data_IF_914807428648
#
_entry.id   IF_914807428648
#
_cell.length_a   1.000
_cell.length_b   1.000
_cell.length_c   1.000
_cell.angle_alpha   90.00
_cell.angle_beta   90.00
_cell.angle_gamma   90.00
#
_symmetry.space_group_name_H-M   'P 1'
#
loop_
_entity.id
_entity.type
_entity.pdbx_description
1 polymer ?
#
# COMPACT_ATOMS: atom_id res chain seq x y z
N UNK A 1 2.41 14.73 17.46
CA UNK A 1 0.95 14.53 17.55
C UNK A 1 -0.11 14.95 16.70
N UNK A 2 -0.47 14.25 15.86
CA UNK A 2 -1.77 14.24 15.08
C UNK A 2 -2.91 13.71 16.09
N UNK A 3 -4.01 14.69 16.21
CA UNK A 3 -5.16 14.11 16.82
C UNK A 3 -5.67 13.07 15.92
N UNK A 4 -5.57 11.92 16.37
CA UNK A 4 -6.82 10.73 16.41
C UNK A 4 -8.45 11.10 16.32
N UNK A 5 -8.93 12.62 15.30
CA UNK A 5 -10.21 12.03 15.08
C UNK A 5 -11.07 11.51 14.38
N UNK A 6 -12.08 10.84 14.74
CA UNK A 6 -12.14 10.22 13.28
C UNK A 6 -12.81 11.25 12.41
N UNK A 7 -12.76 11.08 10.99
CA UNK A 7 -13.56 11.88 10.22
C UNK A 7 -14.82 11.49 10.00
N UNK A 8 -15.70 12.91 9.29
CA UNK A 8 -17.17 11.80 8.95
C UNK A 8 -16.63 10.99 7.59
N UNK A 9 -17.46 10.40 7.49
CA UNK A 9 -17.15 9.13 6.48
C UNK A 9 -17.34 10.33 4.87
N UNK A 10 -17.73 11.09 4.82
CA UNK A 10 -18.17 12.23 3.64
C UNK A 10 -16.68 12.89 3.48
N UNK A 11 -15.84 12.96 4.13
CA UNK A 11 -14.92 14.07 4.82
C UNK A 11 -13.63 12.82 4.45
N UNK A 12 -13.35 11.25 4.77
CA UNK A 12 -12.55 10.45 4.66
C UNK A 12 -12.67 9.61 3.51
N UNK A 13 -13.41 9.85 2.76
CA UNK A 13 -13.96 9.31 1.57
C UNK A 13 -13.07 10.05 -0.01
N UNK A 14 -12.96 11.48 0.82
CA UNK A 14 -12.15 12.28 -0.44
C UNK A 14 -10.60 12.15 -0.20
N UNK A 15 -10.22 11.25 0.80
CA UNK A 15 -8.92 10.39 0.56
C UNK A 15 -8.51 9.74 -0.48
N UNK A 16 -9.88 8.99 -0.82
CA UNK A 16 -9.75 7.55 -1.22
C UNK A 16 -9.92 8.30 -3.12
N UNK A 17 -10.66 9.09 -2.98
CA UNK A 17 -11.23 10.22 -4.16
C UNK A 17 -9.67 10.50 -4.61
N UNK A 18 -9.22 11.23 -3.90
CA UNK A 18 -8.14 12.09 -4.10
C UNK A 18 -6.94 11.41 -5.06
N UNK A 19 -6.59 10.19 -3.93
CA UNK A 19 -5.81 8.93 -4.64
C UNK A 19 -5.80 8.45 -6.10
N UNK A 20 -7.59 7.82 -6.30
CA UNK A 20 -7.46 7.16 -7.33
C UNK A 20 -7.85 8.57 -8.88
N UNK A 21 -8.01 9.67 -8.36
CA UNK A 21 -7.86 10.84 -9.82
C UNK A 21 -6.50 11.00 -9.60
N UNK A 22 -5.30 10.91 -8.57
CA UNK A 22 -4.30 10.77 -9.17
C UNK A 22 -3.43 10.61 -10.51
N UNK A 23 -4.22 9.93 -11.70
CA UNK A 23 -3.71 9.74 -12.92
C UNK A 23 -4.55 9.61 -13.65
N UNK A 24 -4.24 11.20 -14.89
CA UNK A 24 -4.04 10.24 -16.13
C UNK A 24 -2.95 10.88 -17.15
N UNK A 25 -2.22 11.24 -15.70
CA UNK A 25 -0.40 11.64 -17.12
C UNK A 25 1.09 11.77 -15.92
N UNK A 26 0.37 11.26 -14.25
CA UNK A 26 1.74 11.48 -13.46
C UNK A 26 1.90 9.78 -12.52
N UNK A 27 2.82 8.87 -12.51
CA UNK A 27 2.94 7.86 -11.36
C UNK A 27 3.35 8.85 -10.25
N UNK A 28 2.37 10.21 -9.78
CA UNK A 28 3.42 10.90 -8.73
C UNK A 28 2.62 10.78 -7.14
N UNK A 29 1.38 10.19 -7.09
CA UNK A 29 1.02 9.35 -6.13
C UNK A 29 1.15 8.24 -5.68
N UNK A 30 1.97 7.00 -6.73
CA UNK A 30 2.07 5.41 -6.91
C UNK A 30 2.90 5.09 -5.86
N UNK A 31 2.95 4.34 -4.49
CA UNK A 31 3.86 4.60 -3.99
C UNK A 31 4.03 5.31 -2.87
N UNK A 32 3.13 6.66 -2.88
CA UNK A 32 3.41 7.65 -2.00
C UNK A 32 2.88 7.09 -0.63
N UNK A 33 2.66 7.81 0.47
CA UNK A 33 1.76 7.38 1.71
C UNK A 33 1.02 8.52 1.84
N UNK A 34 -0.17 8.97 2.05
CA UNK A 34 -0.97 9.85 2.06
C UNK A 34 -1.66 10.05 2.79
N UNK A 35 -2.15 11.15 3.99
CA UNK A 35 -2.66 11.64 5.03
C UNK A 35 -3.50 12.93 5.10
N UNK A 36 -4.55 13.00 4.87
CA UNK A 36 -5.30 14.96 4.41
C UNK A 36 -5.30 15.01 3.15
N UNK A 37 -5.20 14.42 2.02
CA UNK A 37 -5.45 14.59 0.86
C UNK A 37 -3.74 15.41 0.30
N UNK A 38 -2.88 14.71 0.84
CA UNK A 38 -1.53 15.31 0.60
C UNK A 38 -0.85 14.44 0.99
N UNK A 39 0.34 13.94 0.18
CA UNK A 39 1.91 13.78 0.67
C UNK A 39 2.40 14.12 1.88
N UNK A 40 2.61 12.95 2.46
CA UNK A 40 3.71 12.92 3.82
C UNK A 40 4.55 12.32 3.87
N UNK A 41 5.86 12.34 4.76
CA UNK A 41 6.56 11.31 4.86
C UNK A 41 6.36 10.28 5.75
N UNK A 42 6.89 9.42 5.30
CA UNK A 42 6.66 7.86 5.93
C UNK A 42 7.42 8.37 7.31
N UNK A 43 7.00 7.00 8.33
CA UNK A 43 7.57 6.50 9.36
C UNK A 43 8.91 6.25 9.05
N UNK A 44 10.12 6.25 10.01
CA UNK A 44 11.30 6.17 9.92
C UNK A 44 11.88 4.83 9.93
N UNK A 45 11.08 4.09 10.61
CA UNK A 45 10.79 2.73 10.54
C UNK A 45 11.05 1.82 9.42
N UNK A 46 9.71 1.99 8.74
CA UNK A 46 9.09 1.98 7.19
C UNK A 46 10.72 2.16 5.89
N UNK A 47 11.03 2.95 6.27
CA UNK A 47 13.04 3.21 5.73
C UNK A 47 14.02 2.50 6.14
N UNK A 48 13.86 2.26 7.43
CA UNK A 48 15.01 1.30 7.79
C UNK A 48 14.99 -0.01 7.40
N UNK A 49 16.19 -1.05 7.44
CA UNK A 49 15.98 -2.05 7.37
C UNK A 49 15.46 -3.13 7.76
N UNK A 50 15.18 -3.05 9.25
CA UNK A 50 14.34 -3.83 10.12
C UNK A 50 12.67 -3.61 9.40
N UNK A 51 12.21 -2.30 8.80
CA UNK A 51 11.19 -2.07 8.12
C UNK A 51 11.03 -3.05 7.00
N UNK A 52 11.98 -2.84 6.16
CA UNK A 52 11.92 -3.32 4.60
C UNK A 52 11.57 -5.29 4.87
N UNK A 53 12.82 -5.21 6.21
CA UNK A 53 12.73 -6.53 6.22
C UNK A 53 11.53 -7.16 6.95
N UNK A 54 10.64 -6.01 7.41
CA UNK A 54 9.23 -6.72 7.99
C UNK A 54 8.33 -6.82 6.71
N UNK A 55 8.47 -5.55 6.10
CA UNK A 55 7.06 -5.80 4.67
C UNK A 55 7.58 -7.30 4.04
N UNK A 56 8.62 -7.49 3.97
CA UNK A 56 9.13 -8.72 2.97
C UNK A 56 8.04 -9.67 3.61
N UNK A 57 8.49 -9.95 5.08
CA UNK A 57 7.81 -11.36 5.60
C UNK A 57 6.02 -10.72 5.42
N UNK A 58 5.66 -10.23 5.86
CA UNK A 58 4.39 -9.90 5.92
C UNK A 58 3.60 -10.33 4.22
N UNK A 59 4.59 -9.97 3.24
CA UNK A 59 4.30 -9.96 1.73
C UNK A 59 4.28 -11.65 1.10
N UNK A 60 5.49 -12.60 2.25
CA UNK A 60 5.62 -13.69 2.08
C UNK A 60 4.71 -14.50 2.89
N UNK A 61 4.18 -14.08 4.25
CA UNK A 61 3.33 -14.93 4.75
C UNK A 61 1.99 -14.64 4.45
N UNK A 62 1.42 -13.37 3.86
CA UNK A 62 0.55 -13.80 3.60
C UNK A 62 0.34 -14.01 2.01
N UNK A 63 0.71 -14.57 1.14
CA UNK A 63 1.13 -15.22 0.40
C UNK A 63 1.07 -16.95 0.64
N UNK A 64 1.81 -17.00 1.68
CA UNK A 64 1.39 -18.86 2.12
C UNK A 64 0.57 -18.95 2.71
N UNK A 65 -0.34 -17.80 3.22
CA UNK A 65 -1.42 -18.33 4.55
C UNK A 65 -2.67 -18.10 2.66
N UNK A 66 -2.76 -17.39 2.05
CA UNK A 66 -3.57 -17.11 1.09
C UNK A 66 -3.86 -18.28 0.06
N UNK A 67 -2.54 -18.51 -0.37
CA UNK A 67 -2.36 -20.33 -1.00
C UNK A 67 -2.74 -21.39 -0.52
N UNK A 68 -3.21 -21.63 0.58
CA UNK A 68 -3.93 -22.53 1.40
C UNK A 68 -5.40 -22.22 1.25
N UNK A 69 -5.61 -21.21 1.25
CA UNK A 69 -7.09 -21.59 0.76
C UNK A 69 -7.74 -21.12 -1.09
N UNK A 70 -6.68 -20.61 -1.45
CA UNK A 70 -6.93 -20.78 -3.04
C UNK A 70 -5.54 -20.56 -3.67
N UNK A 71 -5.27 -21.85 -4.30
CA UNK A 71 -3.67 -22.22 -5.18
C UNK A 71 -3.67 -21.10 -6.73
N UNK A 72 -5.27 -20.64 -7.14
CA UNK A 72 -4.82 -19.55 -8.27
C UNK A 72 -4.19 -18.07 -7.38
N UNK A 73 -4.09 -17.96 -6.47
CA UNK A 73 -3.00 -16.80 -5.98
C UNK A 73 -1.67 -16.92 -6.34
N UNK A 74 -0.45 -18.23 -6.20
CA UNK A 74 0.32 -18.74 -7.01
C UNK A 74 0.29 -18.51 -7.92
N UNK A 75 -0.37 -18.65 -9.19
CA UNK A 75 -0.47 -18.50 -10.55
C UNK A 75 -0.59 -17.00 -10.86
N UNK A 76 -1.75 -16.67 -10.10
CA UNK A 76 -1.32 -14.79 -10.43
C UNK A 76 -0.30 -14.50 -9.74
N UNK A 77 0.23 -14.64 -8.67
CA UNK A 77 1.63 -13.89 -8.44
C UNK A 77 2.66 -14.34 -9.58
N UNK A 78 2.80 -15.56 -9.91
CA UNK A 78 3.62 -15.78 -11.13
C UNK A 78 3.70 -15.06 -12.59
N UNK A 79 2.22 -15.03 -13.14
CA UNK A 79 1.55 -14.09 -14.10
C UNK A 79 2.36 -12.42 -14.08
N UNK A 80 1.66 -12.03 -12.60
CA UNK A 80 2.07 -10.24 -12.74
C UNK A 80 2.94 -9.90 -12.03
N UNK A 81 3.69 -10.24 -11.08
CA UNK A 81 4.78 -10.34 -10.36
C UNK A 81 6.11 -10.73 -10.61
N UNK A 82 5.95 -11.38 -11.28
CA UNK A 82 7.50 -12.36 -12.09
C UNK A 82 8.23 -11.90 -13.26
N UNK A 83 7.85 -10.25 -13.63
CA UNK A 83 8.54 -9.89 -14.66
C UNK A 83 9.12 -7.89 -14.01
N UNK A 84 10.16 -8.29 -13.80
CA UNK A 84 10.96 -7.36 -14.18
C UNK A 84 12.31 -7.17 -13.39
N UNK A 85 13.34 -7.99 -13.78
CA UNK A 85 15.08 -7.86 -13.33
C UNK A 85 15.32 -6.82 -14.56
#
# INVERSE_FOLDING_TARGET
MQLMLAFRTEVGSRQLVWAALADENEFALRGEYISGSCVKEVSDFVLSPDGKKAEGLIWEDTLDILNKVDPRVSEIVMEFLSSKA
#
